data_IF_861329131336
#
_entry.id   IF_861329131336
#
_cell.length_a   1.000
_cell.length_b   1.000
_cell.length_c   1.000
_cell.angle_alpha   90.00
_cell.angle_beta   90.00
_cell.angle_gamma   90.00
#
_symmetry.space_group_name_H-M   'P 1'
#
loop_
_entity.id
_entity.type
_entity.pdbx_description
1 polymer ?
2 polymer ?
3 non-polymer ?
4 non-polymer ?
5 water ?
#
loop_
_entity_poly.entity_id
_entity_poly.type
_entity_poly.pdbx_seq_one_letter_code
_entity_poly.pdbx_strand_id
1 'polyribonucleotide' 'GAUGGCCGGCAUGGUCCCAGCCUCCUCGCUGGCGCCGGCUGGGCAACACCAUUGCACUCCGGUGGUGAAUGGGAC' ?
#
# COMPACT_ATOMS: atom_id res chain seq x y z
N UNK B 4 1.50 -0.26 20.12
CA UNK B 4 2.38 -0.07 18.93
C UNK B 4 1.56 0.18 17.65
N UNK B 5 0.24 0.06 17.75
CA UNK B 5 -0.67 0.26 16.62
C UNK B 5 -0.52 1.66 16.04
N UNK B 6 -0.52 1.78 14.71
CA UNK B 6 -0.38 3.09 14.08
C UNK B 6 -1.71 3.82 13.96
N UNK B 7 -1.61 5.13 13.81
CA UNK B 7 -2.78 5.98 13.68
C UNK B 7 -3.08 6.06 12.19
N UNK B 8 -4.31 6.50 11.83
CA UNK B 8 -4.77 6.63 10.45
C UNK B 8 -3.82 7.50 9.62
N UNK B 9 -3.65 7.12 8.36
CA UNK B 9 -2.75 7.82 7.48
C UNK B 9 -3.24 7.72 6.05
N UNK B 10 -2.93 8.73 5.24
CA UNK B 10 -3.31 8.72 3.82
C UNK B 10 -2.69 7.51 3.13
N UNK B 11 -1.57 7.05 3.68
CA UNK B 11 -0.82 5.95 3.12
C UNK B 11 -0.97 4.64 3.85
N UNK B 12 -1.20 3.55 3.13
CA UNK B 12 -1.27 2.27 3.79
C UNK B 12 0.02 1.55 3.50
N UNK B 13 0.47 0.73 4.44
CA UNK B 13 1.70 -0.02 4.25
C UNK B 13 1.35 -1.47 4.14
N UNK B 14 1.72 -2.06 3.00
CA UNK B 14 1.43 -3.46 2.75
C UNK B 14 2.68 -4.31 2.77
N UNK B 15 2.58 -5.48 3.37
CA UNK B 15 3.73 -6.36 3.37
C UNK B 15 3.22 -7.79 3.26
N UNK B 16 4.15 -8.74 3.19
CA UNK B 16 3.85 -10.16 3.00
C UNK B 16 3.45 -10.35 1.54
N UNK B 17 3.97 -9.49 0.67
CA UNK B 17 3.70 -9.55 -0.76
C UNK B 17 4.70 -10.48 -1.42
N UNK B 18 4.25 -11.30 -2.36
CA UNK B 18 5.11 -12.23 -3.07
C UNK B 18 6.33 -11.51 -3.65
N UNK B 19 7.51 -11.81 -3.12
CA UNK B 19 8.75 -11.18 -3.54
C UNK B 19 9.27 -11.52 -4.93
N UNK B 20 8.74 -12.58 -5.54
CA UNK B 20 9.19 -12.96 -6.86
C UNK B 20 8.64 -12.10 -7.99
N UNK B 21 7.77 -11.16 -7.66
CA UNK B 21 7.18 -10.26 -8.64
C UNK B 21 8.02 -9.01 -8.86
N UNK B 22 8.24 -8.65 -10.11
CA UNK B 22 9.02 -7.48 -10.46
C UNK B 22 8.28 -6.22 -10.07
N UNK B 23 9.05 -5.20 -9.70
CA UNK B 23 8.54 -3.92 -9.27
C UNK B 23 7.46 -3.31 -10.14
N UNK B 24 7.71 -3.23 -11.44
CA UNK B 24 6.73 -2.62 -12.32
C UNK B 24 5.41 -3.34 -12.41
N UNK B 25 5.44 -4.66 -12.45
CA UNK B 25 4.22 -5.44 -12.51
C UNK B 25 3.47 -5.34 -11.20
N UNK B 26 4.21 -5.39 -10.10
CA UNK B 26 3.63 -5.30 -8.77
C UNK B 26 2.85 -4.00 -8.60
N UNK B 27 3.42 -2.89 -9.07
CA UNK B 27 2.77 -1.59 -8.97
C UNK B 27 1.49 -1.55 -9.76
N UNK B 28 1.51 -2.13 -10.96
CA UNK B 28 0.33 -2.15 -11.81
C UNK B 28 -0.76 -3.03 -11.22
N UNK B 29 -0.39 -4.22 -10.76
CA UNK B 29 -1.36 -5.12 -10.15
C UNK B 29 -2.02 -4.51 -8.92
N UNK B 30 -1.21 -3.97 -8.02
CA UNK B 30 -1.73 -3.35 -6.80
C UNK B 30 -2.70 -2.24 -7.13
N UNK B 31 -2.38 -1.48 -8.15
CA UNK B 31 -3.23 -0.39 -8.54
C UNK B 31 -4.56 -0.97 -9.03
N UNK B 32 -4.49 -2.12 -9.68
CA UNK B 32 -5.67 -2.78 -10.20
C UNK B 32 -6.69 -3.05 -9.11
N UNK B 33 -6.23 -3.65 -8.02
CA UNK B 33 -7.16 -3.98 -6.95
C UNK B 33 -7.47 -2.89 -5.94
N UNK B 34 -6.60 -1.89 -5.81
CA UNK B 34 -6.82 -0.83 -4.84
C UNK B 34 -7.44 0.47 -5.34
N UNK B 35 -7.43 0.70 -6.64
CA UNK B 35 -7.95 1.95 -7.18
C UNK B 35 -9.40 2.27 -6.84
N UNK B 36 -10.27 1.28 -6.84
CA UNK B 36 -11.68 1.52 -6.53
C UNK B 36 -11.95 2.11 -5.15
N UNK B 37 -10.92 2.19 -4.30
CA UNK B 37 -11.09 2.76 -2.97
C UNK B 37 -10.93 4.28 -2.99
N UNK B 38 -10.46 4.81 -4.10
CA UNK B 38 -10.28 6.25 -4.22
C UNK B 38 -9.01 6.59 -4.98
N UNK B 39 -8.82 7.85 -5.32
CA UNK B 39 -7.63 8.27 -6.04
C UNK B 39 -6.34 7.84 -5.33
N UNK B 40 -5.38 7.40 -6.12
CA UNK B 40 -4.07 6.98 -5.60
C UNK B 40 -3.01 7.94 -6.14
N UNK B 41 -2.26 8.56 -5.23
CA UNK B 41 -1.25 9.48 -5.70
C UNK B 41 -0.02 8.73 -6.18
N UNK B 42 0.24 7.59 -5.58
CA UNK B 42 1.37 6.77 -6.01
C UNK B 42 1.47 5.48 -5.24
N UNK B 43 2.30 4.58 -5.75
CA UNK B 43 2.51 3.30 -5.13
C UNK B 43 4.02 3.16 -5.17
N UNK B 44 4.61 2.97 -4.01
CA UNK B 44 6.05 2.86 -3.90
C UNK B 44 6.49 1.48 -3.55
N UNK B 45 7.26 0.88 -4.44
CA UNK B 45 7.77 -0.45 -4.29
C UNK B 45 9.28 -0.44 -4.48
N UNK B 46 9.95 -1.40 -3.87
CA UNK B 46 11.39 -1.51 -3.96
C UNK B 46 11.76 -2.98 -3.78
N UNK B 47 12.95 -3.37 -4.24
CA UNK B 47 13.33 -4.78 -4.12
C UNK B 47 14.58 -4.99 -3.32
N UNK B 48 15.09 -3.91 -2.75
CA UNK B 48 16.28 -3.96 -1.91
C UNK B 48 16.03 -5.00 -0.82
N UNK B 49 17.07 -5.42 -0.13
CA UNK B 49 16.92 -6.42 0.92
C UNK B 49 15.97 -5.98 2.05
N UNK B 50 16.10 -4.73 2.46
CA UNK B 50 15.27 -4.18 3.53
C UNK B 50 13.80 -3.95 3.13
N UNK B 51 13.55 -3.56 1.89
CA UNK B 51 12.19 -3.24 1.46
C UNK B 51 11.41 -4.20 0.57
N UNK B 52 11.97 -5.37 0.25
CA UNK B 52 11.23 -6.29 -0.58
C UNK B 52 10.00 -6.86 0.14
N UNK B 53 8.98 -7.23 -0.62
CA UNK B 53 7.78 -7.80 -0.04
C UNK B 53 6.87 -6.80 0.65
N UNK B 54 7.14 -5.50 0.47
CA UNK B 54 6.37 -4.44 1.11
C UNK B 54 6.04 -3.39 0.09
N UNK B 55 5.05 -2.56 0.38
CA UNK B 55 4.69 -1.52 -0.55
C UNK B 55 3.89 -0.43 0.13
N UNK B 56 4.02 0.79 -0.36
CA UNK B 56 3.27 1.91 0.19
C UNK B 56 2.31 2.45 -0.83
N UNK B 57 1.03 2.16 -0.66
CA UNK B 57 0.00 2.68 -1.57
C UNK B 57 -0.45 4.02 -0.97
N UNK B 58 -0.20 5.11 -1.66
CA UNK B 58 -0.57 6.41 -1.11
C UNK B 58 -1.89 6.95 -1.64
N UNK B 59 -2.92 6.90 -0.80
CA UNK B 59 -4.25 7.40 -1.15
C UNK B 59 -4.40 8.90 -0.89
N UNK B 60 -5.16 9.57 -1.75
CA UNK B 60 -5.37 11.02 -1.61
C UNK B 60 -6.18 11.40 -0.38
N UNK B 61 -7.12 10.54 0.02
CA UNK B 61 -8.00 10.78 1.17
C UNK B 61 -7.95 9.64 2.16
N UNK B 62 -7.77 9.95 3.44
CA UNK B 62 -7.69 8.93 4.48
C UNK B 62 -8.86 7.94 4.50
N UNK B 63 -10.04 8.38 4.10
CA UNK B 63 -11.19 7.47 4.09
C UNK B 63 -10.86 6.28 3.18
N UNK B 64 -10.34 6.60 2.00
CA UNK B 64 -9.94 5.60 1.01
C UNK B 64 -8.94 4.65 1.66
N UNK B 65 -7.91 5.19 2.29
CA UNK B 65 -6.91 4.37 2.94
C UNK B 65 -7.58 3.51 4.01
N UNK B 66 -8.74 3.91 4.48
CA UNK B 66 -9.41 3.15 5.53
C UNK B 66 -10.27 1.99 5.00
N UNK B 67 -10.98 2.19 3.90
CA UNK B 67 -11.78 1.08 3.37
C UNK B 67 -10.79 0.04 2.88
N UNK B 68 -9.83 0.48 2.07
CA UNK B 68 -8.81 -0.41 1.54
C UNK B 68 -8.28 -1.28 2.66
N UNK B 69 -7.88 -0.64 3.74
CA UNK B 69 -7.33 -1.37 4.87
C UNK B 69 -8.27 -2.42 5.45
N UNK B 70 -9.54 -2.07 5.58
CA UNK B 70 -10.49 -3.03 6.14
C UNK B 70 -10.98 -4.03 5.11
N UNK B 71 -11.22 -3.57 3.89
CA UNK B 71 -11.74 -4.42 2.82
C UNK B 71 -10.77 -5.45 2.25
N UNK B 72 -9.53 -5.04 2.02
CA UNK B 72 -8.54 -5.90 1.43
C UNK B 72 -7.60 -6.66 2.37
N UNK B 73 -7.74 -6.43 3.67
CA UNK B 73 -6.89 -7.10 4.64
C UNK B 73 -6.94 -8.61 4.39
N UNK B 74 -5.78 -9.24 4.28
CA UNK B 74 -5.74 -10.68 4.05
C UNK B 74 -6.12 -11.15 2.64
N UNK B 75 -6.30 -10.21 1.73
CA UNK B 75 -6.67 -10.58 0.37
C UNK B 75 -5.60 -11.41 -0.34
N UNK B 76 -5.96 -12.57 -0.91
CA UNK B 76 -4.98 -13.41 -1.62
C UNK B 76 -4.48 -12.65 -2.86
N UNK B 77 -3.16 -12.52 -2.98
CA UNK B 77 -2.55 -11.79 -4.09
C UNK B 77 -1.27 -12.54 -4.43
N UNK B 78 -1.14 -13.00 -5.67
CA UNK B 78 0.04 -13.77 -6.07
C UNK B 78 0.24 -14.88 -5.05
N UNK B 79 -0.87 -15.52 -4.66
CA UNK B 79 -0.85 -16.64 -3.73
C UNK B 79 -0.52 -16.35 -2.28
N UNK B 80 -0.39 -15.10 -1.89
CA UNK B 80 -0.07 -14.77 -0.49
C UNK B 80 -1.10 -13.84 0.12
N UNK B 81 -1.39 -14.02 1.42
CA UNK B 81 -2.36 -13.18 2.14
C UNK B 81 -1.72 -11.83 2.44
N UNK B 82 -2.22 -10.82 1.74
CA UNK B 82 -1.76 -9.45 1.89
C UNK B 82 -2.02 -8.94 3.32
N UNK B 83 -0.99 -8.44 4.01
CA UNK B 83 -1.17 -7.88 5.35
C UNK B 83 -1.12 -6.34 5.27
N UNK B 84 -2.16 -5.67 5.75
CA UNK B 84 -2.20 -4.21 5.64
C UNK B 84 -2.26 -3.41 6.95
N UNK B 85 -1.57 -2.27 6.96
CA UNK B 85 -1.52 -1.36 8.12
C UNK B 85 -1.53 0.07 7.58
N UNK B 86 -1.45 1.03 8.49
CA UNK B 86 -1.35 2.43 8.08
C UNK B 86 0.16 2.68 8.19
N UNK B 87 0.70 3.51 7.31
CA UNK B 87 2.12 3.82 7.36
C UNK B 87 2.37 4.63 8.63
N UNK B 88 3.55 4.48 9.23
CA UNK B 88 3.90 5.21 10.44
C UNK B 88 3.87 6.71 10.23
N UNK B 89 4.68 7.23 9.33
CA UNK B 89 4.68 8.67 9.11
C UNK B 89 4.05 9.01 7.77
N UNK B 90 4.15 10.27 7.34
CA UNK B 90 3.56 10.64 6.06
C UNK B 90 4.51 10.43 4.89
N UNK B 91 3.95 10.30 3.70
CA UNK B 91 4.77 10.11 2.50
C UNK B 91 5.00 11.54 2.00
N UNK B 92 6.20 11.84 1.51
CA UNK B 92 6.50 13.20 1.07
C UNK B 92 5.50 13.77 0.08
N UNK B 93 4.92 12.93 -0.77
CA UNK B 93 3.94 13.38 -1.74
C UNK B 93 2.77 14.01 -1.01
N UNK B 94 2.54 13.53 0.21
CA UNK B 94 1.45 14.05 1.03
C UNK B 94 1.89 15.28 1.83
N UNK B 95 3.15 15.29 2.24
CA UNK B 95 3.68 16.42 2.99
C UNK B 95 3.59 17.64 2.08
N UNK B 96 4.11 17.49 0.87
CA UNK B 96 4.14 18.55 -0.13
C UNK B 96 2.77 19.09 -0.46
N UNK B 97 1.78 18.72 0.35
CA UNK B 97 0.42 19.19 0.17
C UNK B 97 -0.10 19.45 1.58
N UNK B 98 -0.54 18.37 2.22
CA UNK B 98 -1.06 18.43 3.59
C UNK B 98 0.08 18.49 4.61
#
# INVERSE_FOLDING_TARGET
MAVPETRPNHTIYINNLNEKIKKDELKKSLHAIFSRFGQILDILVSRSLKMRGQAFVIFKEVSSATNALRSMQGFPFYDKPMRIQYAKTDSDIIAKMKGT
#
